data_IF_917064678529
#
_entry.id   IF_917064678529
#
_cell.length_a   1.000
_cell.length_b   1.000
_cell.length_c   1.000
_cell.angle_alpha   90.00
_cell.angle_beta   90.00
_cell.angle_gamma   90.00
#
_symmetry.space_group_name_H-M   'P 1'
#
loop_
_entity.id
_entity.type
_entity.pdbx_description
1 polymer ?
#
# COMPACT_ATOMS: atom_id res chain seq x y z
N UNK A 1 11.92 4.51 -18.78
CA UNK A 1 11.58 4.29 -17.50
C UNK A 1 10.82 2.86 -17.35
N UNK A 2 10.72 2.51 -15.98
CA UNK A 2 10.45 1.07 -15.76
C UNK A 2 8.85 1.00 -15.62
N UNK A 3 8.02 0.17 -16.59
CA UNK A 3 6.23 0.18 -16.41
C UNK A 3 5.88 0.07 -14.79
N UNK A 4 5.46 1.02 -14.02
CA UNK A 4 5.12 0.44 -13.14
C UNK A 4 3.66 0.12 -13.17
N UNK A 5 2.82 -0.83 -13.25
CA UNK A 5 1.48 -0.69 -13.11
C UNK A 5 0.66 -0.36 -11.80
N UNK A 6 -0.24 0.33 -11.54
CA UNK A 6 -1.30 -0.12 -10.69
C UNK A 6 -1.78 -0.69 -10.26
N UNK A 7 -2.30 -1.03 -9.35
CA UNK A 7 -2.85 -2.53 -8.58
C UNK A 7 -3.95 -1.95 -8.09
N UNK A 8 -5.37 -3.03 -7.85
CA UNK A 8 -6.17 -2.69 -6.94
C UNK A 8 -5.97 -4.07 -6.22
N UNK A 9 -6.01 -3.43 -4.99
CA UNK A 9 -5.83 -5.00 -3.68
C UNK A 9 -6.97 -5.28 -3.17
N UNK A 10 -7.58 -6.55 -3.09
CA UNK A 10 -8.59 -7.12 -1.98
C UNK A 10 -7.96 -8.44 -1.46
N UNK A 11 -8.59 -8.57 -0.23
CA UNK A 11 -8.19 -9.53 1.04
C UNK A 11 -8.14 -10.96 0.14
N UNK A 12 -7.17 -11.45 0.58
CA UNK A 12 -7.27 -13.04 -0.01
C UNK A 12 -8.57 -13.87 1.09
N UNK A 13 -8.07 -13.32 1.78
CA UNK A 13 -9.26 -14.02 3.09
C UNK A 13 -10.91 -14.17 2.74
N UNK A 14 -11.52 -12.56 2.78
CA UNK A 14 -12.64 -12.09 2.28
C UNK A 14 -12.93 -11.18 1.39
N UNK A 15 -12.23 -11.37 0.55
CA UNK A 15 -11.95 -10.46 -0.81
C UNK A 15 -12.78 -9.14 -0.33
N UNK A 16 -12.42 -8.46 0.73
CA UNK A 16 -12.97 -6.94 1.09
C UNK A 16 -11.79 -5.92 -0.03
N UNK A 17 -12.44 -5.39 -0.42
CA UNK A 17 -11.47 -3.96 -0.98
C UNK A 17 -10.46 -3.75 -0.36
N UNK A 18 -9.04 -3.54 -0.56
CA UNK A 18 -8.27 -3.08 0.85
C UNK A 18 -7.35 -2.22 -0.04
N UNK A 19 -7.06 -1.86 -1.38
CA UNK A 19 -6.42 -0.77 -1.53
C UNK A 19 -6.84 -0.50 -2.89
N UNK A 20 -6.95 0.55 -3.99
CA UNK A 20 -7.19 0.91 -5.22
C UNK A 20 -5.69 1.10 -6.19
N UNK A 21 -4.83 1.67 -5.43
CA UNK A 21 -3.54 2.57 -5.92
C UNK A 21 -2.18 1.88 -5.06
N UNK A 22 -2.01 0.40 -5.21
CA UNK A 22 -0.89 -0.10 -5.20
C UNK A 22 0.54 -0.32 -6.04
N UNK A 23 1.39 -0.41 -6.09
CA UNK A 23 2.66 -1.21 -6.78
C UNK A 23 3.10 -2.33 -6.11
N UNK A 24 3.74 -3.19 -6.75
CA UNK A 24 4.90 -3.86 -6.19
C UNK A 24 6.09 -3.82 -6.17
N UNK A 25 6.55 -4.02 -4.83
CA UNK A 25 7.68 -3.57 -4.39
C UNK A 25 8.06 -4.85 -3.51
N UNK A 26 9.78 -5.00 -3.72
CA UNK A 26 10.56 -5.36 -2.78
C UNK A 26 10.81 -4.98 -1.45
N UNK A 27 11.12 -6.08 -0.33
CA UNK A 27 11.37 -5.59 0.96
C UNK A 27 13.16 -5.07 0.49
N UNK A 28 13.74 -4.03 1.13
CA UNK A 28 15.13 -3.86 0.76
C UNK A 28 16.22 -4.83 1.43
N UNK A 29 15.67 -5.17 2.96
CA UNK A 29 16.15 -6.16 3.82
C UNK A 29 16.22 -7.39 3.22
N UNK A 30 15.21 -7.67 2.62
CA UNK A 30 15.43 -9.54 2.02
C UNK A 30 14.46 -9.05 0.32
N UNK A 31 15.19 -9.33 -1.05
CA UNK A 31 14.30 -9.02 -1.74
C UNK A 31 14.22 -10.41 -2.32
N UNK A 32 13.99 -11.04 -1.45
CA UNK A 32 12.74 -12.89 -1.88
C UNK A 32 11.50 -12.28 -1.59
N UNK A 33 11.32 -11.17 -0.46
CA UNK A 33 10.16 -10.87 -0.37
C UNK A 33 9.45 -9.61 -1.16
N UNK A 34 8.57 -10.11 -2.17
CA UNK A 34 7.89 -9.27 -2.54
C UNK A 34 6.22 -8.72 -1.74
N UNK A 35 6.17 -7.68 -1.93
CA UNK A 35 5.00 -6.87 -1.43
C UNK A 35 4.28 -6.10 -2.21
N UNK A 36 3.54 -5.35 -1.65
CA UNK A 36 3.02 -4.22 -2.48
C UNK A 36 2.64 -2.78 -1.29
N UNK A 37 2.69 -1.95 -2.14
CA UNK A 37 3.65 -0.66 -1.31
C UNK A 37 1.80 0.57 -2.05
N UNK A 38 1.71 1.47 -1.22
CA UNK A 38 0.71 2.55 -1.96
C UNK A 38 1.11 3.86 -1.16
N UNK A 39 1.08 4.99 -1.38
CA UNK A 39 1.81 6.45 -0.81
C UNK A 39 0.82 6.78 0.27
N UNK A 40 -0.15 6.12 0.29
CA UNK A 40 -1.59 6.38 1.18
C UNK A 40 -2.50 5.16 1.98
N UNK A 41 -2.99 5.84 2.70
CA UNK A 41 -3.72 4.46 3.87
C UNK A 41 -4.98 3.94 3.07
N UNK A 42 -5.08 2.86 2.42
CA UNK A 42 -6.21 2.20 1.86
C UNK A 42 -7.40 2.38 2.43
N UNK A 43 -8.26 2.58 1.96
CA UNK A 43 -9.91 2.97 3.27
C UNK A 43 -10.43 1.33 3.47
N UNK A 44 -9.97 0.56 3.41
CA UNK A 44 -10.33 -0.92 3.52
C UNK A 44 -9.56 -2.03 4.87
N UNK A 45 -9.08 -0.94 5.28
CA UNK A 45 -8.04 -1.36 6.51
C UNK A 45 -8.19 -0.53 7.68
N UNK A 46 -8.01 -1.02 8.99
CA UNK A 46 -7.43 -0.33 10.27
C UNK A 46 -6.19 -0.36 10.66
N UNK A 47 -5.13 0.23 11.16
CA UNK A 47 -4.20 0.28 12.04
C UNK A 47 -4.54 -0.21 13.39
N UNK A 48 -3.92 -1.13 13.61
CA UNK A 48 -3.35 -2.06 15.41
C UNK A 48 -2.86 -0.54 16.11
N UNK A 49 -3.09 -1.37 17.30
CA UNK A 49 -2.69 -0.33 17.88
C UNK A 49 -0.90 -0.20 18.57
N UNK A 50 -0.18 -1.42 18.43
CA UNK A 50 0.93 -2.00 19.16
C UNK A 50 1.81 -1.56 17.68
N UNK A 51 3.27 -1.14 18.15
CA UNK A 51 4.13 -0.59 17.19
C UNK A 51 5.13 -1.97 17.56
N UNK A 52 5.82 -1.90 16.79
CA UNK A 52 7.03 -2.78 16.84
C UNK A 52 8.18 -2.13 16.34
N UNK A 53 9.39 -3.07 15.88
CA UNK A 53 10.83 -2.61 15.87
C UNK A 53 10.80 -4.44 14.88
N UNK A 54 11.51 -3.42 13.42
CA UNK A 54 11.66 -5.16 12.56
C UNK A 54 12.92 -5.59 13.05
N UNK A 55 13.23 -6.45 13.03
CA UNK A 55 14.68 -7.11 13.34
C UNK A 55 15.77 -6.91 13.12
N UNK A 56 16.07 -6.50 11.66
CA UNK A 56 17.05 -6.17 10.50
C UNK A 56 17.56 -5.11 10.25
N UNK A 57 16.34 -4.12 10.45
CA UNK A 57 16.72 -2.89 9.85
C UNK A 57 16.59 -1.66 11.36
N UNK A 58 15.53 -2.06 12.58
CA UNK A 58 14.79 -1.56 13.74
C UNK A 58 14.16 -0.06 12.73
N UNK A 59 13.19 -0.36 11.85
CA UNK A 59 12.13 0.31 11.72
C UNK A 59 11.10 -0.37 12.76
N UNK A 60 10.44 1.44 12.93
CA UNK A 60 8.64 1.26 13.97
C UNK A 60 7.98 0.92 12.77
N UNK A 61 7.04 0.59 12.75
CA UNK A 61 6.16 -0.32 12.10
C UNK A 61 4.72 -0.67 12.62
N UNK A 62 3.53 -0.84 12.21
CA UNK A 62 2.61 -0.79 12.81
C UNK A 62 1.73 -1.62 11.97
N UNK A 63 1.13 -2.91 12.60
CA UNK A 63 0.49 -3.95 11.84
C UNK A 63 -1.08 -3.13 10.72
N UNK A 64 -1.29 -3.71 9.84
CA UNK A 64 -2.29 -3.42 9.16
C UNK A 64 -3.89 -4.72 9.03
N UNK A 65 -4.94 -4.26 9.62
CA UNK A 65 -5.79 -5.50 9.79
C UNK A 65 -7.06 -5.23 8.46
N UNK A 66 -7.23 -5.87 7.80
CA UNK A 66 -8.28 -6.11 6.59
C UNK A 66 -9.59 -5.19 7.82
N UNK A 67 -10.28 -4.49 7.29
CA UNK A 67 -11.47 -4.17 7.63
C UNK A 67 -13.17 -5.22 7.74
N UNK A 68 -12.83 -6.09 6.51
CA UNK A 68 -13.56 -6.93 6.30
C UNK A 68 -14.30 -8.25 7.28
N UNK A 69 -12.61 -8.58 7.95
CA UNK A 69 -12.42 -9.92 8.41
C UNK A 69 -11.51 -9.41 9.39
N UNK A 70 -10.50 -8.63 9.98
CA UNK A 70 -9.82 -8.53 10.79
C UNK A 70 -8.07 -8.84 10.72
N UNK A 71 -8.42 -10.06 9.70
CA UNK A 71 -6.69 -10.76 9.37
C UNK A 71 -5.82 -9.89 9.22
N UNK A 72 -4.24 -9.79 9.37
CA UNK A 72 -3.36 -9.19 8.94
C UNK A 72 -3.38 -8.73 7.41
N UNK A 73 -2.96 -7.93 6.85
CA UNK A 73 -2.85 -8.03 5.57
C UNK A 73 -1.26 -7.39 5.02
N UNK A 74 -0.86 -6.35 6.41
CA UNK A 74 0.20 -5.91 5.87
C UNK A 74 0.64 -4.96 6.51
N UNK A 75 1.52 -4.03 6.88
CA UNK A 75 2.08 -2.74 7.81
C UNK A 75 1.97 -1.33 7.58
N UNK A 76 2.07 -0.90 8.24
CA UNK A 76 2.72 1.08 8.51
C UNK A 76 4.41 1.08 8.79
N UNK A 77 4.95 1.95 8.27
CA UNK A 77 6.01 2.33 8.51
C UNK A 77 5.50 3.38 9.58
N UNK A 78 5.68 3.89 11.10
CA UNK A 78 5.72 4.48 11.21
C UNK A 78 6.92 5.43 11.75
N UNK A 79 7.99 4.86 11.72
CA UNK A 79 9.29 5.57 11.58
C UNK A 79 10.34 4.89 10.99
N UNK A 80 10.57 5.10 10.07
CA UNK A 80 11.69 4.79 9.30
C UNK A 80 13.11 4.73 10.03
N UNK A 81 13.98 3.78 9.67
CA UNK A 81 15.35 4.21 10.35
C UNK A 81 16.46 5.12 9.37
N UNK A 82 17.53 5.58 9.40
CA UNK A 82 17.93 6.55 9.36
C UNK A 82 18.83 5.50 7.85
N UNK A 83 19.14 4.60 8.05
CA UNK A 83 19.67 3.64 6.77
C UNK A 83 18.60 3.47 5.78
N UNK A 84 17.37 2.87 6.07
CA UNK A 84 16.35 2.81 5.50
C UNK A 84 15.78 4.06 4.32
N UNK A 85 15.87 5.34 5.21
CA UNK A 85 15.48 6.21 4.41
C UNK A 85 17.06 6.82 3.52
N UNK A 86 17.98 6.53 3.70
CA UNK A 86 19.20 6.69 2.90
C UNK A 86 19.40 5.87 1.80
N UNK A 87 18.59 4.93 1.52
CA UNK A 87 18.35 3.69 0.75
C UNK A 87 17.45 4.09 -0.34
N UNK A 88 17.98 3.63 -1.51
CA UNK A 88 16.90 3.80 -2.96
C UNK A 88 15.38 2.89 -2.28
N UNK A 89 14.41 3.78 -1.71
CA UNK A 89 13.12 3.47 -1.65
C UNK A 89 12.14 4.28 -2.31
N UNK A 90 11.18 4.37 -2.33
CA UNK A 90 9.53 4.60 -3.47
C UNK A 90 8.85 5.81 -2.97
N UNK A 91 9.44 6.22 -1.60
CA UNK A 91 8.64 6.77 -0.29
C UNK A 91 7.37 6.41 0.19
N UNK A 92 7.39 4.83 0.45
CA UNK A 92 5.72 4.59 0.34
C UNK A 92 6.35 4.12 1.87
N UNK A 93 5.10 4.74 2.51
CA UNK A 93 5.30 4.09 4.18
C UNK A 93 4.34 2.87 4.38
N UNK A 94 3.21 2.63 3.49
CA UNK A 94 1.71 1.43 3.49
C UNK A 94 2.36 0.28 2.43
N UNK A 95 2.61 -0.66 3.37
CA UNK A 95 3.28 -1.61 2.57
C UNK A 95 1.77 -3.37 3.53
N UNK A 96 1.68 -4.39 1.86
CA UNK A 96 0.15 -4.99 2.21
C UNK A 96 1.49 -6.34 1.49
N UNK A 97 1.47 -7.42 2.16
CA UNK A 97 1.76 -8.52 2.09
C UNK A 97 1.07 -9.37 1.10
N UNK A 98 1.78 -9.80 -0.07
CA UNK A 98 1.52 -10.76 -0.96
C UNK A 98 0.82 -11.62 -0.80
N UNK A 99 1.06 -12.60 0.02
CA UNK A 99 0.05 -13.80 0.65
C UNK A 99 -1.28 -12.98 0.72
N UNK A 100 -1.35 -11.93 1.89
CA UNK A 100 -2.54 -11.98 2.37
C UNK A 100 -3.61 -11.13 1.31
N UNK A 101 -3.28 -10.31 0.20
CA UNK A 101 -3.61 -9.71 -0.66
C UNK A 101 -3.58 -10.25 -2.13
N UNK A 102 -4.86 -10.45 -2.48
CA UNK A 102 -4.86 -10.87 -4.30
C UNK A 102 -5.47 -9.54 -4.78
N UNK A 103 -3.75 -9.29 -6.11
CA UNK A 103 -3.63 -8.25 -6.92
C UNK A 103 -4.46 -8.13 -7.94
N UNK A 104 -4.81 -7.16 -8.77
CA UNK A 104 -5.50 -7.19 -9.78
C UNK A 104 -4.86 -5.71 -10.64
N UNK A 105 -4.30 -5.49 -11.71
CA UNK A 105 -4.15 -4.41 -13.13
C UNK A 105 -5.26 -4.17 -12.77
N UNK A 106 -5.14 -2.32 -12.42
CA UNK A 106 -5.79 -1.45 -12.52
C UNK A 106 -6.26 -0.91 -13.96
N UNK A 107 -7.06 -0.76 -14.32
CA UNK A 107 -7.18 -0.28 -16.04
C UNK A 107 -7.42 1.39 -16.02
N UNK A 108 -7.00 1.95 -16.73
CA UNK A 108 -6.77 3.34 -17.05
C UNK A 108 -8.45 3.63 -17.53
N UNK A 109 -8.53 5.09 -17.53
CA UNK A 109 -9.55 5.47 -17.70
C UNK A 109 -10.46 5.05 -19.18
N UNK A 110 -9.67 5.03 -20.49
CA UNK A 110 -10.42 4.35 -21.59
C UNK A 110 -10.82 2.77 -21.36
N UNK A 111 -10.01 2.25 -19.90
CA UNK A 111 -10.88 0.75 -19.82
C UNK A 111 -9.84 -0.53 -20.45
N UNK A 112 -8.86 -0.11 -21.19
CA UNK A 112 -8.38 -1.12 -22.58
C UNK A 112 -6.79 -1.27 -21.67
N UNK A 113 -5.82 0.02 -21.67
CA UNK A 113 -4.66 -0.03 -20.80
C UNK A 113 -4.52 -0.27 -19.46
N UNK A 114 -3.45 -0.80 -18.86
CA UNK A 114 -3.24 -0.92 -17.78
C UNK A 114 -2.68 0.42 -16.81
N UNK A 115 -3.33 1.07 -16.15
CA UNK A 115 -2.90 2.78 -15.59
C UNK A 115 -1.57 2.28 -14.73
N UNK A 116 -0.65 3.21 -15.65
CA UNK A 116 0.89 3.43 -15.05
C UNK A 116 1.10 4.19 -13.52
N UNK A 117 1.80 4.21 -12.74
CA UNK A 117 1.92 4.79 -11.47
C UNK A 117 2.20 6.68 -12.58
N UNK A 118 3.17 6.51 -13.32
CA UNK A 118 3.01 8.52 -13.84
C UNK A 118 1.51 8.67 -14.30
N UNK A 119 0.87 8.17 -14.27
CA UNK A 119 -0.28 8.77 -15.02
C UNK A 119 -1.37 8.31 -13.86
N UNK A 120 -1.31 7.90 -13.03
CA UNK A 120 -1.87 7.99 -12.09
C UNK A 120 -2.38 9.15 -11.32
N UNK A 121 -3.95 9.59 -11.13
CA UNK A 121 -3.94 10.66 -10.36
C UNK A 121 -4.00 10.68 -9.09
N UNK A 122 -3.42 12.49 -8.29
CA UNK A 122 -3.46 12.48 -7.22
C UNK A 122 -4.32 11.71 -5.95
N UNK A 123 -3.74 10.74 -4.79
CA UNK A 123 -5.32 9.97 -3.86
C UNK A 123 -6.65 11.44 -3.55
N UNK A 124 -6.53 12.40 -3.79
CA UNK A 124 -7.53 13.54 -3.54
C UNK A 124 -8.51 13.56 -4.88
N UNK A 125 -8.19 13.16 -6.00
CA UNK A 125 -8.85 13.18 -7.55
C UNK A 125 -9.11 11.89 -7.95
N UNK A 126 -8.65 10.53 -6.94
CA UNK A 126 -8.29 9.07 -7.85
C UNK A 126 -9.69 8.50 -7.25
N UNK A 127 -11.16 8.56 -8.17
CA UNK A 127 -12.42 7.80 -7.18
C UNK A 127 -12.34 6.83 -6.93
N UNK A 128 -11.34 5.89 -7.85
CA UNK A 128 -11.53 4.48 -7.97
C UNK A 128 -11.00 4.19 -5.98
N UNK A 129 -10.30 4.92 -5.54
CA UNK A 129 -9.21 5.03 -4.55
C UNK A 129 -10.06 5.59 -3.55
N UNK A 130 -10.75 6.72 -4.08
CA UNK A 130 -12.36 6.72 -2.66
C UNK A 130 -13.40 6.01 -2.41
N UNK A 131 -13.29 4.97 -3.62
CA UNK A 131 -14.69 4.68 -3.60
C UNK A 131 -15.96 5.18 -3.49
N UNK A 132 -16.03 6.26 -4.27
CA UNK A 132 -16.96 7.41 -4.04
C UNK A 132 -16.87 8.18 -2.55
N UNK A 133 -16.51 7.93 -1.72
CA UNK A 133 -16.15 9.11 -0.64
C UNK A 133 -15.29 10.57 -0.55
N UNK A 134 -15.26 10.84 0.02
CA UNK A 134 -13.48 11.46 0.62
C UNK A 134 -12.56 11.76 1.55
N UNK A 135 -11.58 11.49 1.07
CA UNK A 135 -10.46 11.56 1.62
C UNK A 135 -10.12 13.16 2.81
N UNK A 136 -10.34 12.88 4.52
CA UNK A 136 -10.14 14.43 4.83
C UNK A 136 -8.65 14.90 4.52
N UNK A 137 -8.30 16.04 4.73
CA UNK A 137 -6.93 16.57 4.21
C UNK A 137 -6.21 16.28 5.17
N UNK A 138 -6.51 16.21 6.73
CA UNK A 138 -5.38 15.52 8.06
C UNK A 138 -5.08 13.91 7.97
N UNK A 139 -5.73 13.22 6.46
CA UNK A 139 -5.30 11.51 6.26
C UNK A 139 -4.80 11.28 4.90
N UNK A 140 -4.27 12.84 4.02
CA UNK A 140 -3.21 12.56 3.08
C UNK A 140 -1.93 12.88 3.75
N UNK A 141 -1.32 11.99 3.94
CA UNK A 141 0.23 11.73 4.30
C UNK A 141 0.89 12.87 3.54
N UNK A 142 1.60 13.92 3.68
CA UNK A 142 2.81 13.97 3.24
C UNK A 142 4.39 13.52 3.29
#
# INVERSE_FOLDING_TARGET
>A
MPFKPVYQLTCRYCTSHICARSMKAILLADTRIELFSTDTPGQGIQLLEKDYLTRTCHCRIRDVACLGCGNVVGYHVVSPCSPCLRSCNNGHFWMFHSDACKPVERKDNSGIATLLWSSLPRPDRDFCFLLGGTIPYSKLCR
#
